data_IF_287116450918
#
_entry.id   IF_287116450918
#
_cell.length_a   1.000
_cell.length_b   1.000
_cell.length_c   1.000
_cell.angle_alpha   90.00
_cell.angle_beta   90.00
_cell.angle_gamma   90.00
#
_symmetry.space_group_name_H-M   'P 1'
#
loop_
_entity.id
_entity.type
_entity.pdbx_description
1 polymer ?
#
# COMPACT_ATOMS: atom_id res chain seq x y z
N UNK A 1 36.99 -18.08 -3.77
CA UNK A 1 37.32 -16.75 -3.83
C UNK A 1 35.72 -16.44 -5.00
N UNK A 2 34.64 -15.84 -4.49
CA UNK A 2 33.56 -16.32 -5.64
C UNK A 2 33.26 -15.30 -5.41
N UNK A 3 33.52 -14.89 -7.11
CA UNK A 3 33.03 -12.88 -7.32
C UNK A 3 31.37 -13.00 -7.32
N UNK A 4 31.39 -11.40 -6.86
CA UNK A 4 30.06 -10.58 -6.99
C UNK A 4 29.91 -9.95 -7.81
N UNK A 5 29.29 -10.46 -9.09
CA UNK A 5 29.58 -9.50 -10.38
C UNK A 5 27.87 -8.80 -9.88
N UNK A 6 27.36 -7.70 -10.69
CA UNK A 6 26.69 -6.66 -10.30
C UNK A 6 25.07 -7.46 -10.89
N UNK A 7 24.17 -7.99 -9.86
CA UNK A 7 23.25 -7.93 -10.60
C UNK A 7 22.34 -7.06 -10.96
N UNK A 8 22.22 -6.79 -12.49
CA UNK A 8 20.93 -5.88 -13.35
C UNK A 8 19.67 -6.70 -13.11
N UNK A 9 18.51 -5.27 -12.66
CA UNK A 9 17.32 -5.46 -13.04
C UNK A 9 16.15 -6.78 -13.24
N UNK A 10 15.47 -6.75 -12.41
CA UNK A 10 14.73 -8.32 -11.83
C UNK A 10 13.39 -8.44 -13.14
N UNK A 11 14.39 -9.18 -13.95
CA UNK A 11 13.48 -9.88 -15.32
C UNK A 11 13.92 -11.32 -15.25
N UNK A 12 12.99 -12.21 -15.49
CA UNK A 12 13.77 -14.14 -15.45
C UNK A 12 14.09 -13.80 -16.85
N UNK A 13 15.26 -14.82 -16.03
CA UNK A 13 16.82 -14.48 -16.85
C UNK A 13 16.46 -15.26 -18.31
N UNK A 14 16.89 -14.99 -19.50
CA UNK A 14 16.20 -15.37 -20.57
C UNK A 14 15.75 -16.97 -21.21
N UNK A 15 16.88 -17.52 -20.25
CA UNK A 15 17.25 -19.04 -20.51
C UNK A 15 15.76 -19.31 -19.17
N UNK A 16 15.77 -19.15 -18.07
CA UNK A 16 14.80 -19.70 -17.43
C UNK A 16 12.99 -19.46 -18.13
N UNK A 17 12.91 -18.36 -19.14
CA UNK A 17 11.90 -18.08 -20.11
C UNK A 17 11.16 -19.71 -20.79
N UNK A 18 12.21 -20.25 -21.55
CA UNK A 18 11.40 -21.12 -22.34
C UNK A 18 11.30 -22.40 -21.35
N UNK A 19 12.01 -22.48 -20.02
CA UNK A 19 11.40 -23.58 -18.90
C UNK A 19 10.28 -22.91 -17.76
N UNK A 20 9.94 -21.86 -18.25
CA UNK A 20 8.53 -21.39 -17.76
C UNK A 20 7.50 -21.74 -18.32
N UNK A 21 7.23 -21.50 -19.53
CA UNK A 21 6.97 -21.99 -20.38
C UNK A 21 5.84 -23.39 -20.55
N UNK A 22 7.09 -24.19 -20.78
CA UNK A 22 7.23 -25.90 -20.70
C UNK A 22 6.15 -26.22 -19.38
N UNK A 23 7.01 -26.01 -17.99
CA UNK A 23 6.13 -25.32 -16.98
C UNK A 23 4.77 -25.68 -16.60
N UNK A 24 4.54 -24.19 -17.18
CA UNK A 24 2.99 -24.21 -17.20
C UNK A 24 2.04 -25.06 -18.30
N UNK A 25 2.82 -25.22 -19.21
CA UNK A 25 1.82 -25.99 -20.44
C UNK A 25 1.78 -27.51 -19.57
N UNK A 26 2.79 -28.15 -18.89
CA UNK A 26 3.02 -29.72 -18.20
C UNK A 26 2.10 -29.35 -17.04
N UNK A 27 1.75 -28.31 -16.41
CA UNK A 27 0.62 -27.97 -15.40
C UNK A 27 -0.96 -28.27 -15.59
N UNK A 28 -1.02 -27.62 -17.06
CA UNK A 28 -2.35 -27.89 -17.70
C UNK A 28 -3.30 -29.14 -18.38
N UNK A 29 -2.54 -30.18 -18.81
CA UNK A 29 -2.27 -31.50 -18.81
C UNK A 29 -2.65 -32.11 -17.28
N UNK A 30 -2.45 -31.66 -16.12
CA UNK A 30 -2.59 -32.54 -15.13
C UNK A 30 -4.08 -32.33 -14.84
N UNK A 31 -4.52 -33.43 -14.17
CA UNK A 31 -5.85 -33.30 -13.29
C UNK A 31 -5.83 -31.95 -12.03
N UNK A 32 -7.57 -31.64 -12.31
CA UNK A 32 -7.72 -30.60 -11.58
C UNK A 32 -7.44 -30.23 -9.99
N UNK A 33 -7.03 -31.64 -9.17
CA UNK A 33 -6.86 -32.13 -8.08
C UNK A 33 -5.20 -31.95 -7.92
N UNK A 34 -4.47 -32.33 -8.97
CA UNK A 34 -3.04 -32.46 -8.94
C UNK A 34 -2.70 -30.58 -9.31
N UNK A 35 -3.04 -30.31 -10.28
CA UNK A 35 -2.99 -28.57 -10.63
C UNK A 35 -3.51 -27.45 -9.35
N UNK A 36 -4.28 -28.06 -8.55
CA UNK A 36 -5.00 -27.02 -7.26
C UNK A 36 -3.50 -27.40 -6.25
N UNK A 37 -2.82 -28.36 -5.79
CA UNK A 37 -1.60 -29.16 -5.35
C UNK A 37 -0.46 -28.37 -5.22
N UNK A 38 -0.07 -28.46 -6.49
CA UNK A 38 1.02 -27.09 -7.20
C UNK A 38 0.52 -26.15 -7.35
N UNK A 39 0.00 -25.28 -7.41
CA UNK A 39 -0.57 -24.00 -7.55
C UNK A 39 -0.45 -23.79 -5.78
N UNK A 40 -1.18 -24.10 -5.15
CA UNK A 40 -0.85 -24.29 -3.60
C UNK A 40 0.41 -24.05 -2.84
N UNK A 41 1.30 -25.14 -3.15
CA UNK A 41 2.23 -25.38 -3.12
C UNK A 41 3.07 -24.34 -3.23
N UNK A 42 3.34 -24.26 -4.55
CA UNK A 42 4.11 -22.22 -5.02
C UNK A 42 3.71 -21.46 -4.76
N UNK A 43 2.05 -21.20 -4.31
CA UNK A 43 1.67 -19.72 -3.60
C UNK A 43 2.44 -20.05 -2.34
N UNK A 44 2.73 -20.79 -1.03
CA UNK A 44 3.58 -20.60 -0.16
C UNK A 44 4.69 -20.43 0.00
N UNK A 45 5.52 -20.86 -1.44
CA UNK A 45 6.77 -21.01 -1.44
C UNK A 45 7.07 -19.49 -2.00
N UNK A 46 6.30 -19.03 -3.03
CA UNK A 46 6.29 -17.47 -3.15
C UNK A 46 5.73 -16.56 -2.01
N UNK A 47 5.10 -17.12 -1.70
CA UNK A 47 4.49 -16.09 -0.04
C UNK A 47 5.72 -15.68 0.88
N UNK A 48 6.25 -16.81 0.89
CA UNK A 48 7.39 -17.05 2.14
C UNK A 48 8.49 -16.50 1.46
N UNK A 49 8.64 -16.62 0.13
CA UNK A 49 9.87 -15.62 -0.76
C UNK A 49 9.80 -14.51 -0.95
N UNK A 50 8.78 -13.98 -0.93
CA UNK A 50 8.19 -12.18 -0.57
C UNK A 50 8.02 -11.87 0.41
N UNK A 51 7.99 -12.66 1.66
CA UNK A 51 7.94 -12.30 2.67
C UNK A 51 9.41 -11.74 3.03
N UNK A 52 10.07 -12.78 2.91
CA UNK A 52 11.47 -12.57 3.31
C UNK A 52 12.57 -11.63 2.26
N UNK A 53 11.96 -11.17 1.16
CA UNK A 53 12.57 -10.57 0.74
C UNK A 53 11.69 -8.66 1.17
N UNK A 54 10.82 -8.77 1.71
CA UNK A 54 10.26 -7.76 2.48
C UNK A 54 10.90 -7.76 3.36
N UNK A 55 11.03 -8.63 4.48
CA UNK A 55 11.97 -8.51 5.61
C UNK A 55 13.39 -8.54 5.29
N UNK A 56 13.96 -9.04 4.28
CA UNK A 56 15.45 -8.22 3.98
C UNK A 56 15.54 -7.28 3.25
N UNK A 57 14.29 -6.23 3.23
CA UNK A 57 14.20 -5.09 2.70
C UNK A 57 14.64 -5.04 1.09
N UNK A 58 14.70 -6.08 0.39
CA UNK A 58 15.23 -5.92 -1.09
C UNK A 58 14.06 -6.85 -2.09
N UNK A 59 12.74 -6.29 -1.49
CA UNK A 59 11.44 -5.97 -1.96
C UNK A 59 10.84 -4.71 -3.08
N UNK A 60 11.34 -4.88 -4.26
CA UNK A 60 11.12 -3.75 -5.05
C UNK A 60 9.70 -3.80 -5.28
N UNK A 61 8.99 -2.71 -5.02
CA UNK A 61 7.39 -2.20 -5.31
C UNK A 61 7.68 -1.30 -6.05
N UNK A 62 7.79 -2.04 -7.70
CA UNK A 62 8.00 -0.70 -8.48
C UNK A 62 6.80 0.21 -9.22
N UNK A 63 5.60 -0.28 -8.98
CA UNK A 63 4.32 -0.02 -9.31
C UNK A 63 3.77 -0.26 -7.88
N UNK A 64 3.19 0.89 -7.26
CA UNK A 64 2.65 0.90 -6.35
C UNK A 64 1.03 1.66 -6.84
N UNK A 65 -0.33 1.04 -6.35
CA UNK A 65 -1.36 1.45 -6.71
C UNK A 65 -2.54 1.88 -5.42
N UNK A 66 -2.34 2.97 -5.04
CA UNK A 66 -2.81 3.35 -4.33
C UNK A 66 -4.59 3.48 -3.77
N UNK A 67 -4.85 2.20 -2.94
CA UNK A 67 -6.07 1.96 -2.63
C UNK A 67 -6.43 2.93 -1.29
N UNK A 68 -7.47 3.36 -1.51
CA UNK A 68 -8.08 4.49 -0.20
C UNK A 68 -9.43 5.19 -0.45
N UNK A 69 -10.34 5.41 0.25
CA UNK A 69 -11.64 5.74 0.18
C UNK A 69 -11.68 7.11 -0.29
N UNK A 70 -10.67 7.80 0.10
CA UNK A 70 -10.86 9.42 -0.68
C UNK A 70 -9.00 9.84 -1.15
N UNK A 71 -8.69 9.66 -2.23
CA UNK A 71 -7.91 10.84 -3.17
C UNK A 71 -8.23 12.16 -3.64
N UNK A 72 -7.64 13.22 -2.90
CA UNK A 72 -7.74 14.43 -3.10
C UNK A 72 -6.19 14.84 -3.55
N UNK A 73 -6.63 16.44 -4.46
CA UNK A 73 -5.39 16.89 -4.45
C UNK A 73 -4.90 18.26 -3.64
N UNK A 74 -4.28 18.23 -3.01
CA UNK A 74 -3.76 19.38 -1.90
C UNK A 74 -4.65 20.96 -2.54
N UNK A 75 -5.02 21.93 -2.17
CA UNK A 75 -4.58 23.48 -2.92
C UNK A 75 -3.58 23.88 -3.13
N UNK A 76 -3.62 24.74 -4.32
CA UNK A 76 -2.21 25.26 -4.66
C UNK A 76 -0.93 23.90 -5.78
N UNK A 77 -1.86 22.78 -5.99
CA UNK A 77 -1.19 21.71 -6.87
C UNK A 77 -2.22 21.43 -7.66
N UNK A 78 -2.17 20.90 -9.21
CA UNK A 78 -1.20 20.54 -9.52
C UNK A 78 0.21 22.05 -9.33
N UNK A 79 1.56 21.53 -9.29
CA UNK A 79 2.67 23.05 -9.89
C UNK A 79 3.80 22.19 -10.87
N UNK A 80 3.90 23.21 -11.99
CA UNK A 80 4.69 23.02 -12.94
C UNK A 80 6.37 23.40 -12.56
N UNK A 81 6.62 22.24 -12.53
CA UNK A 81 8.51 22.29 -12.17
C UNK A 81 9.29 22.69 -13.54
N UNK A 82 8.56 22.07 -14.84
CA UNK A 82 9.48 22.03 -15.70
C UNK A 82 8.58 22.75 -17.22
N UNK A 83 8.88 23.10 -18.44
CA UNK A 83 8.07 23.14 -18.98
C UNK A 83 8.96 22.65 -20.37
N UNK A 84 9.11 21.54 -20.91
CA UNK A 84 9.98 20.89 -22.46
C UNK A 84 9.56 21.97 -23.20
N UNK A 85 11.17 22.38 -23.54
CA UNK A 85 11.05 23.83 -24.68
C UNK A 85 10.56 23.58 -26.46
N UNK A 86 11.14 22.04 -26.22
CA UNK A 86 10.26 21.91 -27.58
C UNK A 86 9.15 21.26 -28.23
N UNK A 87 8.53 20.80 -27.07
CA UNK A 87 7.32 19.99 -27.26
C UNK A 87 6.18 20.70 -26.29
N UNK A 88 6.49 21.62 -25.41
CA UNK A 88 5.98 22.50 -24.55
C UNK A 88 5.15 21.72 -23.54
N UNK A 89 6.04 20.06 -23.15
CA UNK A 89 4.85 19.67 -22.47
C UNK A 89 5.79 19.52 -20.90
N UNK A 90 4.82 19.56 -19.91
CA UNK A 90 4.94 20.00 -18.83
C UNK A 90 4.98 18.96 -17.81
N UNK A 91 6.12 19.22 -16.97
CA UNK A 91 6.57 18.67 -15.59
C UNK A 91 5.62 19.24 -14.31
N UNK A 92 4.91 18.24 -13.91
CA UNK A 92 3.97 18.95 -12.72
C UNK A 92 4.17 18.46 -11.24
N UNK A 93 4.66 18.49 -9.99
CA UNK A 93 4.29 18.41 -8.75
C UNK A 93 2.77 18.34 -8.52
N UNK A 94 2.52 16.75 -7.73
CA UNK A 94 1.34 16.66 -7.24
C UNK A 94 1.61 16.75 -5.74
N UNK A 95 0.85 17.04 -4.81
CA UNK A 95 0.58 16.88 -3.56
C UNK A 95 -0.84 16.28 -3.01
N UNK A 96 -0.90 14.45 -3.01
CA UNK A 96 -1.99 13.95 -2.59
C UNK A 96 -2.12 13.98 -1.46
N UNK A 97 -3.75 14.28 -0.92
CA UNK A 97 -4.11 13.75 0.34
C UNK A 97 -4.82 12.74 0.62
N UNK A 98 -4.51 11.75 0.99
CA UNK A 98 -4.72 10.27 1.01
C UNK A 98 -5.55 10.14 1.78
N UNK A 99 -6.90 9.69 1.86
CA UNK A 99 -7.36 9.37 3.16
C UNK A 99 -8.27 7.48 3.58
N UNK A 100 -8.12 7.01 4.17
CA UNK A 100 -7.84 5.75 4.16
C UNK A 100 -8.93 4.99 5.21
N UNK A 101 -8.98 6.50 5.66
CA UNK A 101 -10.83 5.80 6.31
C UNK A 101 -12.03 5.29 6.15
N UNK A 102 -12.43 4.47 6.67
CA UNK A 102 -13.49 3.58 6.44
C UNK A 102 -15.07 4.12 7.01
N UNK A 103 -15.55 4.68 6.42
CA UNK A 103 -16.84 5.23 7.09
C UNK A 103 -17.72 4.14 7.73
N UNK A 104 -18.52 4.26 8.76
CA UNK A 104 -19.66 2.66 9.57
C UNK A 104 -20.50 2.54 8.35
N UNK A 105 -21.01 3.59 7.91
CA UNK A 105 -22.23 2.76 6.46
C UNK A 105 -21.59 1.40 5.31
N UNK A 106 -20.17 2.17 5.08
CA UNK A 106 -19.35 1.42 4.15
C UNK A 106 -18.79 0.11 4.49
N UNK A 107 -18.62 0.25 6.27
CA UNK A 107 -18.13 -0.73 6.55
C UNK A 107 -18.98 -1.92 6.85
N UNK A 108 -20.64 -1.72 6.87
CA UNK A 108 -21.77 -2.61 7.20
C UNK A 108 -21.75 -2.58 6.03
N UNK A 109 -22.33 -2.38 5.04
CA UNK A 109 -22.23 -2.79 3.63
C UNK A 109 -21.29 -3.67 3.90
N UNK A 110 -19.91 -3.69 3.30
CA UNK A 110 -18.87 -4.64 3.40
C UNK A 110 -19.44 -5.67 3.80
N UNK A 111 -19.96 -5.79 5.28
CA UNK A 111 -19.96 -7.05 6.46
C UNK A 111 -21.09 -7.73 5.58
N UNK A 112 -21.93 -7.06 5.31
CA UNK A 112 -23.26 -7.71 4.56
C UNK A 112 -23.24 -8.67 3.08
N UNK A 113 -22.25 -7.87 2.32
CA UNK A 113 -21.22 -8.46 1.23
C UNK A 113 -20.71 -10.10 1.57
N UNK A 114 -19.67 -9.61 2.33
CA UNK A 114 -19.28 -10.86 3.25
C UNK A 114 -20.14 -11.90 3.92
N UNK A 115 -21.04 -11.52 4.79
CA UNK A 115 -21.86 -12.33 4.63
C UNK A 115 -22.88 -13.23 3.70
N UNK A 116 -23.23 -12.28 2.56
CA UNK A 116 -23.69 -12.69 1.75
C UNK A 116 -22.77 -13.93 1.33
N UNK A 117 -21.64 -13.69 0.84
CA UNK A 117 -20.32 -14.64 0.35
C UNK A 117 -20.65 -15.96 1.11
N UNK A 118 -20.38 -16.00 2.61
CA UNK A 118 -20.21 -16.75 3.21
C UNK A 118 -21.05 -17.81 4.35
N UNK A 119 -22.40 -16.96 3.81
CA UNK A 119 -23.17 -17.19 4.85
C UNK A 119 -23.21 -16.90 6.34
N UNK A 120 -24.22 -17.36 6.96
CA UNK A 120 -24.54 -16.56 7.90
C UNK A 120 -23.62 -17.23 9.73
N UNK A 121 -23.77 -18.34 9.65
CA UNK A 121 -22.46 -19.11 10.31
C UNK A 121 -21.12 -18.62 10.02
N UNK A 122 -21.04 -17.59 9.30
CA UNK A 122 -19.32 -16.99 9.38
C UNK A 122 -18.90 -16.46 10.28
N UNK A 123 -17.78 -16.25 10.68
CA UNK A 123 -16.74 -15.44 11.01
C UNK A 123 -16.25 -14.24 11.01
N UNK A 124 -17.45 -13.89 10.13
CA UNK A 124 -17.45 -12.36 9.55
C UNK A 124 -18.03 -11.76 10.54
N UNK A 125 -17.73 -10.46 10.99
CA UNK A 125 -18.07 -9.57 11.74
C UNK A 125 -17.12 -8.27 12.53
N UNK A 126 -18.13 -7.32 13.22
CA UNK A 126 -17.25 -6.44 13.92
C UNK A 126 -16.87 -7.37 15.26
N UNK A 127 -15.44 -6.19 15.64
CA UNK A 127 -14.73 -6.98 16.71
C UNK A 127 -14.17 -6.18 17.28
N UNK A 128 -14.23 -5.79 19.02
CA UNK A 128 -14.31 -5.05 19.96
C UNK A 128 -12.68 -6.22 20.69
N UNK A 129 -12.03 -4.87 20.61
CA UNK A 129 -10.53 -5.41 21.51
C UNK A 129 -10.57 -5.33 23.47
N UNK A 130 -10.55 -6.15 24.05
CA UNK A 130 -11.04 -6.61 25.24
C UNK A 130 -9.43 -5.95 25.96
N UNK A 131 -8.46 -6.77 25.46
CA UNK A 131 -7.17 -6.05 25.62
C UNK A 131 -5.86 -4.81 25.73
N UNK A 132 -6.61 -4.35 24.99
CA UNK A 132 -6.14 -3.14 24.26
C UNK A 132 -7.38 -1.61 24.51
N UNK A 133 -7.44 -1.07 24.99
CA UNK A 133 -7.94 0.38 25.18
C UNK A 133 -7.01 1.56 24.51
N UNK A 134 -7.37 2.53 23.63
CA UNK A 134 -6.61 4.28 23.63
C UNK A 134 -7.37 5.09 23.93
N UNK A 135 -6.74 5.76 24.89
CA UNK A 135 -7.18 6.82 25.23
C UNK A 135 -7.43 8.36 24.06
N UNK A 136 -8.94 8.44 24.07
CA UNK A 136 -8.93 9.52 22.69
C UNK A 136 -10.18 10.50 23.25
N UNK A 137 -9.44 11.76 22.88
CA UNK A 137 -10.04 12.58 23.59
C UNK A 137 -9.95 12.84 25.46
N UNK A 138 -9.36 11.91 25.72
CA UNK A 138 -9.48 12.08 27.54
C UNK A 138 -10.25 10.52 27.80
N UNK A 139 -10.97 10.08 26.81
CA UNK A 139 -12.23 8.71 27.17
C UNK A 139 -11.51 7.70 26.42
N UNK A 140 -11.08 6.77 27.34
CA UNK A 140 -10.80 5.33 27.25
C UNK A 140 -11.60 4.77 26.16
N UNK A 141 -11.49 4.20 25.01
CA UNK A 141 -11.91 3.65 23.67
C UNK A 141 -11.48 2.19 23.69
N UNK A 142 -11.89 1.18 23.24
CA UNK A 142 -11.64 -0.14 22.88
C UNK A 142 -11.02 0.01 21.65
N UNK A 143 -10.74 -0.72 20.94
CA UNK A 143 -10.26 -0.68 19.71
C UNK A 143 -11.27 -1.29 18.89
N UNK A 144 -11.79 -1.21 17.77
CA UNK A 144 -12.45 -1.38 16.81
C UNK A 144 -12.33 -2.04 15.57
N UNK A 145 -12.64 -3.29 14.95
CA UNK A 145 -12.29 -3.62 13.78
C UNK A 145 -13.30 -4.40 12.89
N UNK A 146 -13.31 -4.37 12.09
CA UNK A 146 -14.42 -5.33 10.90
C UNK A 146 -13.63 -6.58 10.45
N UNK A 147 -14.00 -7.60 10.71
CA UNK A 147 -12.91 -8.61 10.44
C UNK A 147 -14.25 -9.36 9.12
N UNK A 148 -13.50 -9.84 7.79
CA UNK A 148 -14.32 -10.50 6.74
C UNK A 148 -13.16 -11.40 6.36
N UNK A 149 -14.23 -13.03 6.38
CA UNK A 149 -13.59 -13.85 5.99
C UNK A 149 -12.73 -13.88 4.23
N UNK A 150 -11.48 -14.50 4.34
CA UNK A 150 -11.17 -14.73 3.26
C UNK A 150 -11.45 -15.86 2.72
N UNK A 151 -11.26 -16.46 1.07
CA UNK A 151 -11.43 -17.14 1.24
C UNK A 151 -10.17 -18.47 1.40
N UNK A 152 -10.92 -19.59 1.50
CA UNK A 152 -10.31 -21.02 2.75
C UNK A 152 -9.18 -21.39 0.92
N UNK A 153 -8.16 -21.14 1.46
CA UNK A 153 -7.25 -21.95 0.37
C UNK A 153 -6.88 -23.43 0.96
N UNK A 154 -7.09 -24.45 0.06
CA UNK A 154 -7.85 -26.01 0.63
C UNK A 154 -7.34 -26.67 1.12
N UNK A 155 -6.08 -26.30 1.54
CA UNK A 155 -4.36 -27.36 2.13
C UNK A 155 -4.65 -26.11 3.56
N UNK A 156 -5.09 -25.05 4.25
CA UNK A 156 -4.86 -24.88 5.37
C UNK A 156 -6.42 -24.47 6.21
N UNK A 157 -6.62 -25.45 7.30
CA UNK A 157 -7.29 -25.59 8.32
C UNK A 157 -7.39 -24.10 8.44
N UNK A 158 -6.58 -23.31 8.85
CA UNK A 158 -6.86 -21.80 9.35
C UNK A 158 -7.03 -20.73 8.71
N UNK A 159 -8.58 -19.84 8.97
CA UNK A 159 -9.18 -19.09 8.28
C UNK A 159 -8.43 -17.65 8.89
N UNK A 160 -8.49 -16.92 7.52
CA UNK A 160 -7.49 -15.56 7.53
C UNK A 160 -8.54 -14.49 7.14
N UNK A 161 -8.44 -13.46 8.24
CA UNK A 161 -9.15 -12.59 7.73
C UNK A 161 -8.67 -11.45 7.41
N UNK A 162 -9.13 -11.06 6.75
CA UNK A 162 -9.26 -9.21 6.01
C UNK A 162 -10.20 -8.45 6.68
N UNK A 163 -8.94 -7.27 7.55
CA UNK A 163 -8.89 -6.23 8.61
C UNK A 163 -9.41 -4.98 7.60
N UNK A 164 -10.08 -4.27 8.66
CA UNK A 164 -11.00 -3.15 8.02
C UNK A 164 -10.62 -2.29 9.56
N UNK A 165 -10.04 -1.20 9.57
CA UNK A 165 -9.95 -0.35 10.71
C UNK A 165 -11.18 1.08 10.44
N UNK A 166 -11.50 2.13 11.66
CA UNK A 166 -12.12 3.04 10.80
C UNK A 166 -10.65 4.09 10.41
N UNK A 167 -9.66 3.73 10.56
CA UNK A 167 -8.65 4.83 10.06
C UNK A 167 -8.26 4.18 9.18
N UNK A 168 -7.92 2.67 8.60
CA UNK A 168 -7.15 2.32 7.79
C UNK A 168 -8.12 0.84 6.99
N UNK A 169 -8.84 1.06 5.89
CA UNK A 169 -9.93 0.25 5.07
C UNK A 169 -9.28 -1.05 4.73
N UNK A 170 -7.61 -0.76 4.74
CA UNK A 170 -6.87 -2.22 4.14
C UNK A 170 -6.25 -2.47 5.27
N UNK A 171 -6.15 -2.88 6.78
CA UNK A 171 -5.04 -3.27 7.35
C UNK A 171 -4.70 -4.78 6.87
N UNK A 172 -3.34 -5.20 7.19
CA UNK A 172 -2.84 -6.39 7.41
C UNK A 172 -3.92 -7.63 7.78
N UNK A 173 -4.24 -7.99 6.90
CA UNK A 173 -4.76 -9.41 7.28
C UNK A 173 -4.29 -10.38 8.71
N UNK A 174 -5.46 -10.73 9.27
CA UNK A 174 -4.93 -11.66 10.63
C UNK A 174 -5.39 -12.90 10.33
N UNK A 175 -4.99 -13.91 11.12
CA UNK A 175 -5.40 -14.63 11.24
C UNK A 175 -6.69 -15.20 12.50
N UNK A 176 -7.68 -16.14 12.30
CA UNK A 176 -9.01 -15.43 13.38
C UNK A 176 -8.81 -15.90 14.36
N UNK A 177 -7.48 -17.16 15.05
CA UNK A 177 -6.72 -17.75 16.25
C UNK A 177 -5.68 -15.93 16.90
N UNK A 178 -5.36 -15.03 16.13
CA UNK A 178 -4.27 -13.94 16.81
C UNK A 178 -5.74 -12.99 16.92
N UNK A 179 -7.35 -13.24 16.22
CA UNK A 179 -7.49 -12.05 16.57
C UNK A 179 -8.61 -12.33 17.81
N UNK A 180 -9.07 -13.56 17.56
CA UNK A 180 -9.56 -14.07 19.36
C UNK A 180 -9.11 -14.10 20.19
N UNK A 181 -7.36 -13.68 20.37
CA UNK A 181 -6.71 -13.64 21.42
C UNK A 181 -6.61 -12.15 22.32
N UNK A 182 -7.27 -10.80 21.45
CA UNK A 182 -7.34 -9.90 21.98
C UNK A 182 -8.94 -9.20 21.64
N UNK A 183 -9.26 -9.40 20.75
CA UNK A 183 -10.93 -9.48 20.04
C UNK A 183 -12.13 -10.41 20.30
N UNK A 184 -13.09 -9.61 20.61
CA UNK A 184 -14.06 -10.13 21.14
C UNK A 184 -15.38 -9.97 19.63
N UNK A 185 -16.41 -10.93 18.91
CA UNK A 185 -17.03 -10.46 17.98
C UNK A 185 -18.56 -9.58 18.60
N UNK A 186 -18.83 -8.69 18.13
CA UNK A 186 -20.07 -7.63 18.70
C UNK A 186 -21.05 -7.75 18.05
N UNK A 187 -22.32 -7.61 18.48
CA UNK A 187 -23.38 -6.74 17.31
C UNK A 187 -23.37 -5.79 16.88
N UNK A 188 -23.47 -5.23 15.31
CA UNK A 188 -23.39 -4.04 14.72
C UNK A 188 -23.73 -2.96 15.74
N UNK A 189 -24.80 -2.95 16.32
CA UNK A 189 -25.53 -2.06 17.40
C UNK A 189 -24.26 -1.37 18.46
N UNK A 190 -23.65 -2.32 19.13
CA UNK A 190 -22.66 -2.38 20.35
C UNK A 190 -21.52 -1.00 19.45
N UNK A 191 -21.06 -1.52 17.61
CA UNK A 191 -19.98 -1.51 16.77
C UNK A 191 -19.90 0.14 16.81
N UNK A 192 -21.09 0.37 16.29
CA UNK A 192 -21.46 1.42 15.39
C UNK A 192 -21.23 2.45 16.17
N UNK A 193 -21.32 3.12 17.80
CA UNK A 193 -21.24 4.38 18.13
C UNK A 193 -19.35 4.53 18.73
N UNK A 194 -18.92 3.40 18.45
CA UNK A 194 -17.05 2.72 18.86
C UNK A 194 -16.61 3.53 17.57
N UNK A 195 -17.06 2.88 16.64
CA UNK A 195 -16.59 3.35 15.36
C UNK A 195 -16.50 4.19 14.88
N UNK A 196 -18.11 5.19 15.09
CA UNK A 196 -18.06 6.63 14.48
C UNK A 196 -17.18 7.60 14.97
N UNK A 197 -16.88 7.05 16.40
CA UNK A 197 -16.16 7.82 17.35
C UNK A 197 -14.31 7.94 16.80
N UNK A 198 -13.97 6.91 17.00
CA UNK A 198 -12.74 6.41 16.05
C UNK A 198 -12.52 7.05 14.91
N UNK A 199 -13.74 7.18 13.90
CA UNK A 199 -13.23 7.80 12.81
C UNK A 199 -13.73 9.28 12.94
N UNK A 200 -14.46 9.52 13.75
CA UNK A 200 -14.56 11.26 13.44
C UNK A 200 -13.06 12.01 14.17
N UNK A 201 -13.05 11.32 15.45
CA UNK A 201 -11.79 11.97 15.98
C UNK A 201 -10.33 11.46 15.75
N UNK A 202 -10.05 10.92 14.89
CA UNK A 202 -8.92 10.58 13.69
C UNK A 202 -8.95 11.14 12.93
N UNK A 203 -10.21 12.32 12.30
CA UNK A 203 -10.13 13.16 11.49
C UNK A 203 -9.35 14.17 12.01
N UNK A 204 -9.78 14.91 13.16
CA UNK A 204 -9.40 16.04 13.91
C UNK A 204 -8.11 15.75 14.60
N UNK A 205 -7.54 14.98 14.78
CA UNK A 205 -6.31 14.79 15.62
C UNK A 205 -5.32 14.17 14.49
N UNK A 206 -4.59 14.24 13.88
CA UNK A 206 -3.17 13.19 13.68
C UNK A 206 -2.35 12.72 14.99
N UNK A 207 -2.88 11.54 15.03
CA UNK A 207 -2.09 10.89 16.06
C UNK A 207 -0.67 10.70 16.06
N UNK A 208 0.25 11.06 17.07
CA UNK A 208 1.36 10.31 16.25
C UNK A 208 1.40 9.05 16.58
N UNK A 209 2.35 8.39 15.92
CA UNK A 209 2.80 7.16 15.31
C UNK A 209 3.27 6.15 15.74
N UNK A 210 2.75 6.45 17.30
CA UNK A 210 2.89 5.33 18.91
C UNK A 210 1.85 4.18 18.77
N UNK A 211 0.96 3.98 18.19
CA UNK A 211 -0.03 2.91 18.14
C UNK A 211 -1.26 2.48 17.18
N UNK A 212 -1.82 3.68 17.01
CA UNK A 212 -2.81 3.16 16.23
C UNK A 212 -3.07 4.06 14.63
N UNK A 213 -1.66 4.64 14.42
CA UNK A 213 -1.71 5.14 12.54
C UNK A 213 -2.42 6.68 12.59
N UNK A 214 -1.95 6.66 11.18
CA UNK A 214 -3.28 8.03 10.81
C UNK A 214 -4.05 7.87 9.76
N UNK A 215 -5.01 8.83 9.48
CA UNK A 215 -6.18 8.42 8.85
C UNK A 215 -5.95 8.91 7.43
N UNK A 216 -5.86 10.40 7.39
CA UNK A 216 -5.25 11.07 6.47
C UNK A 216 -3.44 11.22 6.38
N UNK A 217 -3.02 10.93 5.18
CA UNK A 217 -1.52 10.75 4.74
C UNK A 217 -1.44 11.20 3.23
N UNK A 218 -0.53 12.54 3.64
CA UNK A 218 0.21 13.12 2.48
C UNK A 218 1.09 12.32 1.65
N UNK A 219 1.00 12.77 0.42
CA UNK A 219 2.24 11.76 -0.67
C UNK A 219 2.35 12.96 -1.75
N UNK A 220 3.51 13.27 -1.57
CA UNK A 220 4.31 13.73 -2.92
C UNK A 220 4.74 13.36 -4.36
N UNK A 221 4.07 13.69 -5.42
CA UNK A 221 4.45 12.98 -6.45
C UNK A 221 4.69 14.00 -7.52
N UNK A 222 5.51 13.68 -8.76
CA UNK A 222 6.11 14.34 -10.06
C UNK A 222 5.44 13.95 -10.96
N UNK A 223 4.26 14.09 -11.59
CA UNK A 223 3.80 13.39 -13.12
C UNK A 223 3.83 14.53 -14.52
N UNK A 224 2.89 14.19 -15.55
CA UNK A 224 3.50 14.52 -16.37
C UNK A 224 4.75 14.21 -17.55
N UNK A 225 5.41 15.17 -18.10
CA UNK A 225 6.79 14.73 -18.78
C UNK A 225 8.19 14.64 -18.04
N UNK A 226 8.03 13.16 -17.24
CA UNK A 226 9.09 13.02 -16.73
C UNK A 226 10.65 12.62 -17.22
N UNK A 227 10.60 12.21 -18.70
CA UNK A 227 11.47 11.65 -19.33
C UNK A 227 12.65 12.99 -19.75
N UNK A 228 12.00 14.49 -20.16
CA UNK A 228 13.06 15.46 -19.38
C UNK A 228 13.94 15.72 -18.81
N UNK A 229 12.91 15.60 -17.83
CA UNK A 229 13.80 15.77 -15.89
C UNK A 229 14.24 14.18 -15.59
N UNK A 230 14.29 13.18 -15.84
CA UNK A 230 14.67 12.08 -15.60
C UNK A 230 16.34 11.91 -14.99
N UNK A 231 17.33 12.74 -15.28
CA UNK A 231 18.44 13.20 -15.10
C UNK A 231 18.44 14.28 -13.96
N UNK A 232 18.07 15.37 -14.03
CA UNK A 232 17.55 16.16 -12.70
C UNK A 232 16.93 15.42 -11.85
N UNK A 233 16.06 14.60 -11.62
CA UNK A 233 15.14 13.58 -10.87
C UNK A 233 16.02 12.92 -10.13
N UNK A 234 17.00 11.98 -11.48
CA UNK A 234 18.01 11.16 -10.26
C UNK A 234 18.78 11.49 -9.80
N UNK A 235 19.38 13.31 -9.91
CA UNK A 235 20.50 13.77 -9.60
C UNK A 235 20.06 13.99 -8.00
N UNK A 236 18.78 14.84 -8.00
CA UNK A 236 17.72 15.31 -6.59
C UNK A 236 17.75 13.82 -5.69
N UNK A 237 17.16 12.57 -6.22
CA UNK A 237 17.00 11.69 -5.56
C UNK A 237 18.51 10.99 -4.75
N UNK A 238 19.56 11.39 -5.40
CA UNK A 238 21.22 10.72 -5.08
C UNK A 238 21.83 11.62 -4.21
N UNK A 239 21.35 13.18 -4.28
CA UNK A 239 21.65 13.69 -2.89
C UNK A 239 21.07 13.74 -2.38
N UNK A 240 19.55 13.62 -2.15
CA UNK A 240 18.56 13.48 -1.12
C UNK A 240 18.73 12.10 -0.32
N UNK A 241 19.12 11.07 -0.90
CA UNK A 241 19.57 9.60 -0.13
C UNK A 241 20.72 9.75 0.71
N UNK A 242 22.01 10.51 0.44
CA UNK A 242 22.71 10.86 0.90
C UNK A 242 22.76 11.68 2.25
N UNK A 243 21.36 12.65 2.01
CA UNK A 243 21.28 13.35 3.27
C UNK A 243 20.72 13.26 4.15
N UNK A 244 20.36 11.90 3.70
CA UNK A 244 19.43 10.93 4.77
C UNK A 244 20.18 10.75 5.78
N UNK A 245 20.21 10.64 7.41
CA UNK A 245 20.98 9.59 8.22
C UNK A 245 21.12 8.87 8.63
N UNK A 246 20.04 8.10 8.48
CA UNK A 246 19.77 6.42 8.79
C UNK A 246 19.51 5.84 7.71
N UNK A 247 20.68 4.65 7.82
CA UNK A 247 21.07 3.61 6.62
C UNK A 247 19.42 2.78 6.11
N UNK A 248 18.53 2.62 7.54
CA UNK A 248 17.07 2.03 6.85
C UNK A 248 16.65 3.09 5.98
N UNK A 249 16.55 4.19 6.27
CA UNK A 249 15.55 5.13 5.24
C UNK A 249 16.46 4.87 4.09
N UNK A 250 17.67 5.14 3.36
CA UNK A 250 18.81 5.30 2.31
C UNK A 250 18.60 3.83 1.86
N UNK A 251 18.14 2.45 2.52
CA UNK A 251 17.31 1.74 2.03
C UNK A 251 16.26 1.66 1.27
N UNK A 252 15.57 2.03 2.05
CA UNK A 252 13.89 2.05 2.04
C UNK A 252 13.52 2.97 0.73
N UNK A 253 14.10 3.98 0.24
CA UNK A 253 14.30 5.45 -0.45
C UNK A 253 15.24 5.10 -1.60
N UNK A 254 15.68 4.02 -2.04
CA UNK A 254 16.74 3.84 -2.85
C UNK A 254 16.40 3.97 -4.65
N UNK A 255 15.30 3.97 -4.31
CA UNK A 255 14.79 3.82 -6.23
C UNK A 255 13.58 4.62 -6.24
N UNK A 256 13.24 5.23 -7.47
CA UNK A 256 11.80 5.83 -7.46
C UNK A 256 10.89 4.79 -7.60
N UNK A 257 9.69 4.94 -6.89
CA UNK A 257 8.48 4.34 -7.23
C UNK A 257 7.43 5.20 -7.85
N UNK A 258 6.93 4.15 -8.62
CA UNK A 258 5.56 4.51 -9.63
C UNK A 258 4.53 4.76 -8.90
N UNK A 259 3.80 5.81 -8.59
CA UNK A 259 2.46 5.46 -8.14
C UNK A 259 1.17 5.80 -9.44
N UNK A 260 0.57 4.99 -8.44
CA UNK A 260 -1.23 4.81 -9.90
C UNK A 260 -1.97 5.68 -8.44
N UNK A 261 -2.68 6.31 -8.42
CA UNK A 261 -3.89 6.65 -7.98
C UNK A 261 -5.32 7.18 -8.96
N UNK A 262 -6.48 7.10 -8.13
CA UNK A 262 -7.17 7.42 -8.57
C UNK A 262 -8.39 8.13 -7.74
N UNK A 263 -8.53 9.34 -7.78
CA UNK A 263 -9.13 10.65 -7.59
C UNK A 263 -10.40 10.39 -7.28
N UNK A 264 -10.94 11.19 -6.65
CA UNK A 264 -12.86 11.40 -6.06
C UNK A 264 -13.70 11.46 -7.13
N UNK A 265 -12.63 12.37 -8.32
CA UNK A 265 -13.25 12.79 -9.81
C UNK A 265 -13.60 11.60 -10.81
N UNK A 266 -12.78 10.85 -10.37
CA UNK A 266 -12.38 9.97 -11.45
C UNK A 266 -11.17 9.90 -12.12
N UNK A 267 -10.40 10.79 -12.37
CA UNK A 267 -9.27 10.79 -12.72
C UNK A 267 -8.35 9.75 -12.18
N UNK A 268 -7.72 9.23 -13.42
CA UNK A 268 -6.49 8.68 -12.75
C UNK A 268 -4.95 8.96 -13.05
N UNK A 269 -4.59 9.24 -11.94
CA UNK A 269 -2.96 9.58 -11.91
C UNK A 269 -1.74 9.20 -11.66
N UNK A 270 -0.92 8.75 -12.68
CA UNK A 270 0.27 7.99 -12.67
C UNK A 270 1.59 8.69 -12.73
N UNK A 271 2.22 8.77 -11.92
CA UNK A 271 3.56 9.52 -11.53
C UNK A 271 4.89 8.69 -10.30
N UNK A 272 5.67 9.65 -10.13
CA UNK A 272 7.00 9.32 -9.40
C UNK A 272 6.49 9.23 -7.74
N UNK A 273 6.66 8.91 -7.07
CA UNK A 273 6.64 9.22 -5.59
C UNK A 273 8.23 10.14 -4.92
N UNK A 274 7.87 10.98 -4.37
CA UNK A 274 8.91 11.55 -4.01
C UNK A 274 8.94 12.54 -2.96
N UNK A 275 9.64 12.83 -2.35
CA UNK A 275 9.69 13.51 -0.74
C UNK A 275 9.69 14.41 -0.98
N UNK A 276 8.68 15.70 -0.27
CA UNK A 276 8.55 17.07 -0.25
C UNK A 276 9.49 17.69 -0.48
N UNK A 277 11.07 17.19 0.58
CA UNK A 277 12.08 17.73 1.06
C UNK A 277 12.66 17.86 -0.57
N UNK A 278 12.74 16.85 -1.34
CA UNK A 278 13.60 16.57 -2.33
C UNK A 278 12.82 18.28 -3.61
N UNK A 279 11.80 18.74 -3.19
CA UNK A 279 11.00 19.25 -4.50
C UNK A 279 11.32 20.41 -4.39
N UNK A 280 12.33 21.30 -3.44
CA UNK A 280 12.87 22.54 -4.40
C UNK A 280 14.13 22.43 -4.90
N UNK A 281 15.07 21.17 -4.18
CA UNK A 281 16.03 20.89 -5.33
C UNK A 281 16.26 20.37 -6.67
N UNK A 282 14.94 19.63 -6.98
CA UNK A 282 14.41 19.47 -8.22
C UNK A 282 14.33 20.57 -8.83
N UNK A 283 13.29 21.41 -8.43
CA UNK A 283 13.04 22.75 -9.04
C UNK A 283 14.87 23.41 -9.46
N UNK A 284 15.50 23.68 -8.36
CA UNK A 284 16.78 24.42 -8.66
C UNK A 284 17.47 23.34 -9.95
N UNK A 285 17.76 22.17 -9.82
CA UNK A 285 18.73 21.70 -10.90
C UNK A 285 18.28 21.49 -12.43
N UNK A 286 16.58 21.63 -12.31
CA UNK A 286 15.71 21.77 -13.37
C UNK A 286 16.15 23.35 -14.01
N UNK A 287 15.64 24.25 -13.48
CA UNK A 287 16.19 25.67 -13.54
C UNK A 287 17.69 25.98 -14.48
N UNK A 288 18.53 25.01 -14.02
CA UNK A 288 20.03 24.66 -13.86
C UNK A 288 20.49 24.16 -15.57
N UNK A 289 19.55 23.45 -15.94
CA UNK A 289 19.65 22.28 -16.98
C UNK A 289 18.91 22.91 -18.08
N UNK A 290 17.79 23.38 -17.90
CA UNK A 290 17.27 24.95 -18.90
C UNK A 290 17.78 26.03 -19.35
N UNK A 291 18.70 26.55 -18.59
CA UNK A 291 20.10 27.08 -18.82
C UNK A 291 21.34 26.98 -19.79
N UNK A 292 21.48 25.48 -19.95
CA UNK A 292 22.47 24.95 -20.48
C UNK A 292 22.41 24.59 -22.13
N UNK A 293 20.84 24.09 -22.19
CA UNK A 293 20.23 23.58 -23.58
C UNK A 293 20.09 25.13 -24.60
#
# INVERSE_FOLDING_TARGET
VVGVGPRAGGGVPTEMRGRVDRFLNRILGLGLREQQMLFGYFNEVYEATVAASRSGGTFEDGIVSLQAEGITIREGYPQTIHTDPHSGAETQVLQLTIDRGLGFEAAAKRLEEAVESAGEEGQSGFYLSFAFACRLRGKARPLVVLATEMRRLHHRAELKMRIARPHNALAAPMWIADLARSYQKVPVEKAKPIWEAWHQDLERQNFPKRSYGMRKSELCMVAGALLPVWKPLKCALDIHIASLSSAAARRKKKHMRVVRAQLDSGVKLIGLQVDEAMIPRLEEICRQHQGQA
#
